data_IF_218676598813
#
_entry.id   IF_218676598813
#
_cell.length_a   1.000
_cell.length_b   1.000
_cell.length_c   1.000
_cell.angle_alpha   90.00
_cell.angle_beta   90.00
_cell.angle_gamma   90.00
#
_symmetry.space_group_name_H-M   'P 1'
#
loop_
_entity.id
_entity.type
_entity.pdbx_description
1 polymer ?
#
# COMPACT_ATOMS: atom_id res chain seq x y z
N UNK A 1 11.30 -19.02 -13.45
CA UNK A 1 11.16 -18.02 -13.09
C UNK A 1 10.03 -18.02 -12.16
N UNK A 2 9.02 -17.89 -13.61
CA UNK A 2 7.26 -18.79 -13.03
C UNK A 2 7.22 -19.86 -11.93
N UNK A 3 8.23 -20.54 -12.17
CA UNK A 3 8.17 -21.94 -11.31
C UNK A 3 8.57 -21.98 -10.29
N UNK A 4 9.53 -21.08 -10.03
CA UNK A 4 9.68 -20.46 -8.86
C UNK A 4 9.45 -19.43 -7.81
N UNK A 5 8.20 -18.55 -8.78
CA UNK A 5 7.21 -17.55 -7.82
C UNK A 5 6.12 -18.72 -7.43
N UNK A 6 5.44 -19.60 -8.40
CA UNK A 6 4.79 -20.55 -7.99
C UNK A 6 5.18 -21.74 -6.84
N UNK A 7 6.47 -21.86 -6.77
CA UNK A 7 6.86 -22.71 -5.25
C UNK A 7 6.71 -21.57 -4.11
N UNK A 8 7.39 -20.25 -4.44
CA UNK A 8 7.35 -19.18 -3.27
C UNK A 8 5.42 -19.03 -2.67
N UNK A 9 4.75 -18.68 -4.05
CA UNK A 9 3.32 -18.75 -3.21
C UNK A 9 2.93 -20.16 -2.78
N UNK A 10 3.62 -20.97 -3.11
CA UNK A 10 2.85 -22.67 -2.30
C UNK A 10 3.28 -22.37 -0.85
N UNK A 11 4.25 -21.91 -0.79
CA UNK A 11 4.71 -21.78 0.61
C UNK A 11 4.17 -20.60 1.58
N UNK A 12 3.97 -19.58 0.81
CA UNK A 12 3.56 -18.22 1.41
C UNK A 12 2.18 -17.67 1.66
N UNK A 13 1.68 -18.48 0.78
CA UNK A 13 -0.10 -18.14 0.44
C UNK A 13 -0.97 -19.25 -0.51
N UNK A 14 -1.00 -20.39 0.31
CA UNK A 14 -1.58 -21.54 -0.35
C UNK A 14 -2.37 -21.71 -0.67
N UNK A 15 -3.48 -20.42 -0.32
CA UNK A 15 -4.95 -20.60 -0.54
C UNK A 15 -5.00 -19.51 -1.78
N UNK A 16 -3.81 -19.01 -2.49
CA UNK A 16 -3.77 -18.08 -3.87
C UNK A 16 -3.14 -18.89 -4.70
N UNK A 17 -2.51 -20.05 -4.50
CA UNK A 17 -1.90 -21.26 -5.41
C UNK A 17 -2.41 -21.58 -6.94
N UNK A 18 -4.20 -21.84 -6.29
CA UNK A 18 -4.66 -22.54 -7.50
C UNK A 18 -5.05 -21.35 -8.61
N UNK A 19 -5.49 -20.43 -8.25
CA UNK A 19 -5.30 -19.00 -9.18
C UNK A 19 -4.28 -18.52 -9.86
N UNK A 20 -3.38 -18.83 -8.94
CA UNK A 20 -1.73 -18.67 -9.58
C UNK A 20 -1.23 -19.64 -10.77
N UNK A 21 -1.59 -20.90 -10.26
CA UNK A 21 -1.04 -22.41 -11.11
C UNK A 21 -1.98 -22.08 -12.55
N UNK A 22 -3.27 -21.33 -12.70
CA UNK A 22 -4.48 -21.49 -13.38
C UNK A 22 -3.83 -20.28 -14.42
N UNK A 23 -3.02 -19.48 -14.24
CA UNK A 23 -2.63 -18.62 -14.83
C UNK A 23 -0.99 -18.71 -15.27
N UNK A 24 0.10 -18.60 -14.55
CA UNK A 24 0.93 -19.11 -14.78
C UNK A 24 2.14 -20.36 -14.60
N UNK A 25 1.06 -21.19 -14.59
CA UNK A 25 1.45 -22.68 -14.50
C UNK A 25 1.62 -23.41 -15.43
N UNK A 26 2.00 -24.74 -15.79
CA UNK A 26 2.54 -25.29 -17.41
C UNK A 26 1.28 -25.30 -18.57
N UNK A 27 0.27 -25.69 -17.87
CA UNK A 27 -0.98 -25.15 -18.89
C UNK A 27 -1.63 -23.73 -18.67
N UNK A 28 -1.73 -22.63 -18.10
CA UNK A 28 -1.51 -21.58 -17.87
C UNK A 28 -2.26 -20.63 -18.64
N UNK A 29 -2.89 -19.70 -18.60
CA UNK A 29 -3.77 -19.25 -19.67
C UNK A 29 -1.98 -18.18 -20.45
N UNK A 30 -1.13 -17.47 -19.46
CA UNK A 30 -0.13 -16.99 -20.46
C UNK A 30 0.70 -18.21 -20.95
N UNK A 31 0.67 -18.93 -21.31
CA UNK A 31 1.32 -20.03 -22.07
C UNK A 31 0.80 -20.45 -23.17
N UNK A 32 -0.64 -19.90 -23.02
CA UNK A 32 -1.63 -20.30 -24.40
C UNK A 32 -1.51 -19.29 -25.59
N UNK A 33 -1.25 -18.04 -25.39
CA UNK A 33 -1.27 -16.33 -25.77
C UNK A 33 0.18 -15.98 -27.04
N UNK A 34 -0.16 -15.18 -27.47
CA UNK A 34 1.29 -14.74 -28.35
C UNK A 34 2.31 -14.89 -27.51
N UNK A 35 3.67 -14.96 -28.44
CA UNK A 35 4.46 -14.68 -27.74
C UNK A 35 5.00 -13.31 -26.84
N UNK A 36 4.71 -12.59 -27.20
CA UNK A 36 4.37 -10.78 -26.79
C UNK A 36 3.84 -11.35 -25.10
N UNK A 37 2.90 -11.93 -24.81
CA UNK A 37 2.14 -11.94 -23.83
C UNK A 37 2.49 -13.13 -23.16
N UNK A 38 3.51 -14.65 -23.34
CA UNK A 38 4.18 -15.28 -22.79
C UNK A 38 5.62 -14.86 -22.07
N UNK A 39 5.79 -13.64 -22.93
CA UNK A 39 7.15 -12.76 -22.32
C UNK A 39 6.69 -11.74 -20.88
N UNK A 40 5.35 -10.99 -21.24
CA UNK A 40 4.85 -10.11 -20.42
C UNK A 40 4.80 -11.22 -18.80
N UNK A 41 4.08 -12.55 -19.05
CA UNK A 41 3.65 -13.01 -17.88
C UNK A 41 5.23 -13.53 -17.42
N UNK A 42 5.95 -13.84 -17.92
CA UNK A 42 7.59 -13.95 -17.36
C UNK A 42 8.28 -12.71 -16.49
N UNK A 43 7.67 -11.65 -16.83
CA UNK A 43 8.33 -10.64 -16.27
C UNK A 43 6.89 -10.38 -14.71
N UNK A 44 6.36 -10.51 -15.01
CA UNK A 44 5.23 -10.38 -14.17
C UNK A 44 5.74 -11.57 -13.36
N UNK A 45 6.15 -12.48 -13.20
CA UNK A 45 6.70 -13.38 -12.28
C UNK A 45 7.78 -13.30 -12.01
N UNK A 46 8.73 -12.75 -12.84
CA UNK A 46 10.12 -12.32 -11.80
C UNK A 46 10.22 -11.10 -10.84
N UNK A 47 8.69 -9.95 -11.54
CA UNK A 47 8.54 -8.98 -10.50
C UNK A 47 7.95 -9.68 -8.84
N UNK A 48 6.75 -10.26 -9.20
CA UNK A 48 6.41 -10.63 -8.35
C UNK A 48 6.95 -11.88 -6.71
N UNK A 49 8.24 -12.43 -7.82
CA UNK A 49 8.53 -13.17 -6.86
C UNK A 49 10.22 -12.56 -6.43
N UNK A 50 10.53 -11.14 -7.29
CA UNK A 50 11.47 -10.50 -6.12
C UNK A 50 10.53 -9.42 -4.83
N UNK A 51 9.07 -9.28 -5.25
CA UNK A 51 8.38 -8.58 -4.32
C UNK A 51 8.36 -10.00 -3.17
N UNK A 52 8.25 -11.28 -3.52
CA UNK A 52 8.15 -11.94 -2.39
C UNK A 52 9.17 -12.41 -1.38
N UNK A 53 10.95 -12.24 -2.18
CA UNK A 53 11.92 -12.02 -1.87
C UNK A 53 12.27 -11.35 -1.11
N UNK A 54 11.44 -9.90 -0.86
CA UNK A 54 11.84 -9.19 -0.24
C UNK A 54 10.47 -8.61 1.08
N UNK A 55 9.60 -9.73 1.30
CA UNK A 55 8.62 -9.71 2.02
C UNK A 55 8.83 -11.28 3.18
N UNK A 56 9.47 -12.05 2.21
CA UNK A 56 9.75 -13.39 3.03
C UNK A 56 11.54 -13.06 2.51
N UNK A 57 12.16 -12.76 3.41
CA UNK A 57 13.59 -12.78 2.83
C UNK A 57 13.97 -14.39 3.74
N UNK A 58 13.11 -14.76 4.74
CA UNK A 58 13.78 -16.19 4.94
C UNK A 58 12.90 -17.54 4.36
N UNK A 59 12.32 -16.54 3.69
CA UNK A 59 11.93 -18.00 2.80
C UNK A 59 12.70 -18.20 0.83
N UNK A 60 13.24 -19.19 1.53
CA UNK A 60 13.98 -20.12 0.35
C UNK A 60 13.70 -19.94 -0.96
N UNK A 61 11.84 -20.48 -1.11
CA UNK A 61 11.33 -20.52 -2.26
C UNK A 61 11.47 -19.25 -3.17
N UNK A 62 11.00 -18.09 -2.29
CA UNK A 62 10.86 -16.45 -2.33
C UNK A 62 12.35 -15.80 -3.01
N UNK A 63 13.12 -16.68 -2.79
CA UNK A 63 14.29 -16.27 -3.26
C UNK A 63 15.17 -15.49 -2.07
N UNK A 64 15.04 -16.29 -0.99
CA UNK A 64 15.60 -15.83 0.53
C UNK A 64 16.69 -17.00 0.54
N UNK A 65 17.80 -16.65 0.09
CA UNK A 65 18.85 -17.77 0.11
C UNK A 65 20.31 -17.39 -0.54
N UNK A 66 20.67 -16.26 0.37
CA UNK A 66 22.26 -16.10 0.95
C UNK A 66 22.86 -14.95 0.70
N UNK A 67 23.21 -14.14 2.01
CA UNK A 67 24.39 -14.79 2.48
C UNK A 67 24.85 -13.81 3.66
N UNK A 68 24.93 -14.67 4.64
CA UNK A 68 25.59 -13.66 5.85
C UNK A 68 27.24 -13.40 4.98
N UNK A 69 27.44 -11.99 4.77
CA UNK A 69 28.70 -11.61 4.58
C UNK A 69 28.74 -10.41 5.18
N UNK A 70 30.42 -10.30 5.93
CA UNK A 70 31.25 -9.05 6.32
C UNK A 70 31.21 -8.18 5.73
N UNK A 71 31.07 -6.87 5.86
CA UNK A 71 30.78 -5.55 5.60
C UNK A 71 32.92 -5.77 5.40
N UNK A 72 33.57 -5.43 4.11
CA UNK A 72 35.07 -5.34 3.82
C UNK A 72 34.93 -3.67 3.75
N UNK A 73 35.57 -2.75 4.42
CA UNK A 73 35.69 -1.89 4.29
C UNK A 73 37.23 -1.36 3.35
N UNK A 74 36.67 -0.27 1.91
CA UNK A 74 37.90 -0.32 1.17
C UNK A 74 37.02 1.43 1.25
N UNK A 75 38.40 1.63 1.38
CA UNK A 75 38.86 3.47 1.04
C UNK A 75 39.52 3.31 -0.26
N UNK A 76 38.46 4.36 -1.17
CA UNK A 76 39.27 4.97 -1.56
C UNK A 76 39.18 6.41 -2.27
N UNK A 77 40.25 7.04 -2.13
CA UNK A 77 39.99 8.91 -2.44
C UNK A 77 40.43 8.87 -3.80
N UNK A 78 39.65 9.61 -4.62
CA UNK A 78 39.87 10.21 -6.04
C UNK A 78 39.07 10.89 -6.11
N UNK A 79 39.47 12.50 -6.37
CA UNK A 79 38.78 13.41 -6.77
C UNK A 79 38.36 13.25 -8.46
N UNK A 80 38.07 13.98 -9.01
CA UNK A 80 38.72 15.04 -10.11
C UNK A 80 37.59 15.87 -10.18
N UNK A 81 38.51 17.33 -10.39
CA UNK A 81 37.24 18.76 -10.78
C UNK A 81 36.61 18.62 -12.21
N UNK A 82 35.44 19.15 -11.63
CA UNK A 82 34.98 20.37 -12.20
C UNK A 82 34.53 20.36 -13.65
N UNK A 83 33.85 19.60 -14.75
CA UNK A 83 33.24 20.16 -16.21
C UNK A 83 31.57 20.32 -15.50
N UNK A 84 30.86 20.80 -16.48
CA UNK A 84 29.48 20.53 -16.21
C UNK A 84 29.09 18.90 -16.62
N UNK A 85 28.55 18.31 -16.06
CA UNK A 85 28.10 17.01 -16.18
C UNK A 85 26.61 16.96 -16.62
N UNK A 86 26.54 16.44 -18.51
CA UNK A 86 25.81 15.66 -19.05
C UNK A 86 25.91 14.38 -18.57
N UNK A 87 24.84 14.53 -17.44
CA UNK A 87 24.71 12.89 -16.76
C UNK A 87 23.70 12.19 -17.79
N UNK A 88 24.98 11.31 -18.58
CA UNK A 88 24.35 10.77 -19.02
C UNK A 88 23.58 9.50 -18.90
N UNK A 89 22.17 9.84 -18.16
CA UNK A 89 21.37 9.21 -17.38
C UNK A 89 21.10 7.59 -18.26
N UNK A 90 21.16 6.33 -17.88
CA UNK A 90 21.45 5.00 -18.85
C UNK A 90 19.98 5.29 -19.61
N UNK A 91 20.19 4.30 -20.57
CA UNK A 91 18.92 4.35 -21.68
C UNK A 91 17.59 4.03 -20.60
N UNK A 92 16.86 5.73 -20.71
CA UNK A 92 15.28 5.66 -19.98
C UNK A 92 14.57 4.35 -20.67
N UNK A 93 13.93 3.69 -19.70
CA UNK A 93 13.37 2.25 -20.56
C UNK A 93 11.77 3.18 -20.86
N UNK A 94 11.88 4.56 -19.97
CA UNK A 94 10.56 4.84 -20.52
C UNK A 94 9.98 5.55 -21.48
N UNK A 95 8.87 5.93 -22.22
CA UNK A 95 8.85 6.88 -22.92
C UNK A 95 9.17 8.57 -22.98
N UNK A 96 9.86 9.29 -23.55
CA UNK A 96 10.38 10.51 -23.08
C UNK A 96 8.93 11.38 -22.81
N UNK A 97 8.43 12.53 -21.84
CA UNK A 97 7.98 13.65 -21.72
C UNK A 97 6.28 12.50 -21.36
N UNK A 98 6.00 11.58 -20.63
CA UNK A 98 4.62 10.98 -20.55
C UNK A 98 3.72 12.20 -19.65
N UNK A 99 2.59 12.19 -19.80
CA UNK A 99 1.94 13.19 -18.60
C UNK A 99 1.60 11.91 -17.64
N UNK A 100 1.13 12.84 -16.64
CA UNK A 100 1.15 12.49 -15.09
C UNK A 100 -0.19 11.32 -15.49
N UNK A 101 -0.12 10.69 -14.62
CA UNK A 101 -0.72 9.18 -14.71
C UNK A 101 -0.39 7.92 -15.39
N UNK A 102 0.16 8.23 -16.70
CA UNK A 102 1.02 7.59 -17.23
C UNK A 102 2.12 6.39 -16.60
N UNK A 103 1.62 5.29 -16.82
CA UNK A 103 2.60 4.31 -16.50
C UNK A 103 4.55 4.27 -16.56
N UNK A 104 4.85 4.16 -15.63
CA UNK A 104 6.27 4.08 -15.50
C UNK A 104 6.86 3.22 -15.03
N UNK A 105 8.18 2.84 -15.24
CA UNK A 105 9.00 1.68 -14.81
C UNK A 105 10.31 1.85 -13.86
N UNK A 106 10.46 3.18 -14.49
CA UNK A 106 12.06 3.35 -14.06
C UNK A 106 11.79 4.62 -12.53
N UNK A 107 12.69 4.28 -11.90
CA UNK A 107 12.61 4.33 -10.57
C UNK A 107 13.25 6.16 -10.22
N UNK A 108 13.92 6.22 -11.09
CA UNK A 108 14.56 7.46 -11.45
C UNK A 108 13.89 8.70 -11.99
N UNK A 109 12.70 8.32 -12.17
CA UNK A 109 11.50 8.83 -12.93
C UNK A 109 11.95 9.60 -14.50
N UNK A 110 12.55 9.26 -14.61
CA UNK A 110 13.27 9.19 -16.06
C UNK A 110 11.61 9.16 -17.04
N UNK A 111 11.51 9.47 -18.35
CA UNK A 111 10.17 9.25 -18.99
C UNK A 111 9.21 10.29 -18.38
N UNK A 112 8.94 10.81 -16.89
CA UNK A 112 7.71 11.08 -16.53
C UNK A 112 8.57 12.84 -17.16
N UNK A 113 7.22 13.97 -17.57
CA UNK A 113 7.57 15.17 -17.94
C UNK A 113 8.10 16.09 -16.08
N UNK A 114 7.41 14.94 -14.94
CA UNK A 114 7.42 16.01 -13.69
C UNK A 114 9.10 14.88 -12.89
N UNK A 115 10.08 14.34 -14.06
CA UNK A 115 10.73 13.78 -13.55
C UNK A 115 10.79 12.53 -12.71
N UNK A 116 9.32 12.64 -11.90
CA UNK A 116 9.24 11.51 -10.95
C UNK A 116 8.20 10.16 -11.28
N UNK A 117 8.53 9.34 -11.33
CA UNK A 117 8.16 7.83 -10.91
C UNK A 117 7.39 7.27 -9.54
N UNK A 118 6.25 7.38 -9.40
CA UNK A 118 6.02 6.41 -7.85
C UNK A 118 5.78 5.13 -8.08
N UNK A 119 6.08 4.16 -7.87
CA UNK A 119 6.55 2.70 -8.27
C UNK A 119 6.11 2.16 -6.89
N UNK A 120 5.24 1.19 -7.07
CA UNK A 120 5.39 -0.09 -6.19
C UNK A 120 5.46 -1.17 -6.35
N UNK A 121 6.42 -1.78 -5.43
CA UNK A 121 6.69 -3.07 -6.05
C UNK A 121 5.74 -4.20 -6.26
N UNK A 122 5.95 -4.75 -7.84
CA UNK A 122 4.89 -5.68 -8.24
C UNK A 122 3.26 -5.08 -8.99
N UNK A 123 3.31 -3.89 -8.42
CA UNK A 123 2.09 -3.10 -9.32
C UNK A 123 2.44 -2.07 -10.54
N UNK A 124 3.90 -2.01 -10.74
CA UNK A 124 4.13 -0.91 -11.46
C UNK A 124 4.25 0.50 -10.97
N UNK A 125 4.88 1.28 -11.85
CA UNK A 125 4.53 2.97 -11.30
C UNK A 125 3.81 3.81 -12.12
N UNK A 126 3.51 5.06 -11.62
CA UNK A 126 2.93 6.15 -12.70
C UNK A 126 3.47 7.40 -12.39
N UNK A 127 3.75 8.00 -13.11
CA UNK A 127 3.85 8.92 -13.08
C UNK A 127 3.01 10.21 -12.09
N UNK A 128 3.68 10.92 -11.25
CA UNK A 128 3.30 11.67 -10.23
C UNK A 128 4.32 13.28 -10.28
N UNK A 129 3.53 13.82 -9.61
CA UNK A 129 3.37 15.63 -8.98
C UNK A 129 4.87 15.64 -8.17
N UNK A 130 4.90 14.42 -7.25
CA UNK A 130 5.60 14.76 -6.04
C UNK A 130 5.62 12.90 -5.76
N UNK A 131 7.34 12.54 -4.94
CA UNK A 131 7.73 11.03 -4.67
C UNK A 131 7.37 11.51 -2.75
N UNK A 132 7.71 13.27 -2.49
CA UNK A 132 8.12 13.29 -0.44
C UNK A 132 7.34 14.82 -0.98
N UNK A 133 6.83 14.85 0.77
CA UNK A 133 6.08 16.37 0.87
C UNK A 133 7.05 17.60 0.56
N UNK A 134 8.61 17.46 0.54
CA UNK A 134 9.27 18.22 -0.33
C UNK A 134 9.90 18.54 -1.56
N UNK A 135 8.70 18.03 -2.44
CA UNK A 135 8.51 18.03 -3.51
C UNK A 135 7.50 19.52 -3.53
N UNK A 136 6.76 19.35 -2.84
CA UNK A 136 5.24 20.38 -2.78
C UNK A 136 5.73 21.45 -2.23
N UNK A 137 5.33 22.89 -2.77
CA UNK A 137 5.28 24.16 -2.80
C UNK A 137 4.97 24.35 -1.06
N UNK A 138 5.01 23.78 0.57
CA UNK A 138 4.14 24.18 1.51
C UNK A 138 3.38 23.53 1.67
N UNK A 139 2.55 22.39 1.32
CA UNK A 139 1.76 21.02 1.37
C UNK A 139 2.34 19.78 1.26
N UNK A 140 1.51 18.41 1.03
CA UNK A 140 2.19 17.04 1.61
C UNK A 140 1.83 17.04 -0.01
N UNK A 141 2.58 15.10 0.15
CA UNK A 141 2.33 14.30 -1.18
C UNK A 141 1.36 13.71 -0.93
N UNK A 142 0.51 13.80 -2.19
CA UNK A 142 -0.61 12.61 -1.96
C UNK A 142 -0.25 10.89 -2.85
N UNK A 143 -0.05 10.08 -2.18
CA UNK A 143 0.29 8.67 -2.65
C UNK A 143 0.05 8.38 -4.26
N UNK A 144 -0.03 7.65 -5.23
CA UNK A 144 -0.33 7.05 -5.95
C UNK A 144 -1.56 6.23 -6.30
N UNK A 145 -2.90 6.36 -6.43
CA UNK A 145 -3.66 5.37 -6.26
C UNK A 145 -3.48 4.06 -7.40
N UNK A 146 -3.56 3.52 -6.93
CA UNK A 146 -2.70 1.91 -7.69
C UNK A 146 -4.65 1.27 -8.45
N UNK A 147 -5.11 1.75 -7.86
CA UNK A 147 -6.50 1.00 -8.55
C UNK A 147 -6.95 1.76 -9.48
N UNK A 148 -6.78 3.13 -9.27
CA UNK A 148 -7.55 4.00 -10.35
C UNK A 148 -6.20 4.63 -11.75
N UNK A 149 -5.20 4.18 -10.77
CA UNK A 149 -3.91 4.60 -11.83
C UNK A 149 -3.52 5.76 -12.20
N UNK A 150 -3.73 6.45 -11.08
CA UNK A 150 -3.53 8.01 -10.82
C UNK A 150 -1.79 7.99 -10.27
N UNK A 151 -1.03 8.69 -10.81
CA UNK A 151 -0.49 9.83 -9.81
C UNK A 151 -0.19 10.10 -8.96
N UNK A 152 1.10 10.32 -8.42
CA UNK A 152 0.88 11.13 -7.00
C UNK A 152 1.17 12.32 -7.19
N UNK A 153 0.12 13.46 -6.39
CA UNK A 153 0.16 14.45 -6.49
C UNK A 153 -0.05 15.48 -5.57
N UNK A 154 0.65 16.84 -5.62
CA UNK A 154 0.86 17.50 -4.37
C UNK A 154 -0.84 18.28 -3.78
N UNK A 155 -0.55 18.29 -2.73
CA UNK A 155 -1.88 18.71 -1.98
C UNK A 155 -1.38 20.17 -1.01
N UNK A 156 -2.72 20.63 -0.42
CA UNK A 156 -2.78 21.35 0.49
C UNK A 156 -2.03 21.06 2.20
N UNK A 157 -2.30 20.08 2.24
CA UNK A 157 -2.18 19.60 3.53
C UNK A 157 -3.83 19.60 4.74
N UNK A 158 -4.61 19.70 3.71
CA UNK A 158 -5.91 19.28 4.26
C UNK A 158 -6.42 18.28 4.86
N UNK A 159 -7.70 18.20 5.80
CA UNK A 159 -8.14 16.44 6.74
C UNK A 159 -8.02 15.33 5.03
N UNK A 160 -7.21 14.62 5.74
CA UNK A 160 -7.43 13.73 4.51
C UNK A 160 -6.51 13.38 3.34
N UNK A 161 -6.10 14.70 3.10
CA UNK A 161 -4.33 15.08 2.23
C UNK A 161 -3.40 13.97 2.39
N UNK A 162 -2.59 13.64 1.94
CA UNK A 162 -1.05 12.51 1.94
C UNK A 162 -0.16 13.70 2.68
N UNK A 163 0.09 12.98 3.52
CA UNK A 163 1.09 13.32 4.42
C UNK A 163 2.45 12.60 4.41
N UNK A 164 3.87 13.18 4.80
CA UNK A 164 4.96 12.14 5.59
C UNK A 164 5.07 12.82 6.95
N UNK A 165 4.84 14.07 6.84
CA UNK A 165 5.19 14.66 8.12
C UNK A 165 4.28 15.69 8.87
N UNK A 166 3.69 15.62 10.29
CA UNK A 166 2.63 16.65 10.76
C UNK A 166 3.20 18.53 10.10
N UNK A 167 4.23 18.59 9.51
CA UNK A 167 4.54 19.99 9.36
C UNK A 167 4.01 20.42 8.01
N UNK A 168 3.70 19.46 7.34
CA UNK A 168 2.47 19.56 5.75
C UNK A 168 1.12 19.68 6.35
N UNK A 169 0.64 19.33 7.71
CA UNK A 169 -0.37 19.38 7.99
C UNK A 169 -0.94 20.72 8.44
N UNK A 170 -1.98 21.55 7.18
CA UNK A 170 -2.14 22.93 7.32
C UNK A 170 -3.13 23.52 7.94
N UNK A 171 -4.29 22.27 8.33
CA UNK A 171 -5.66 22.72 8.95
C UNK A 171 -5.15 22.05 10.59
N UNK A 172 -5.51 23.60 11.63
CA UNK A 172 -5.18 23.08 13.10
C UNK A 172 -5.80 22.39 13.57
N UNK A 173 -7.18 21.50 12.53
CA UNK A 173 -8.04 20.64 13.31
C UNK A 173 -7.45 19.08 13.12
N UNK A 174 -6.77 19.00 12.11
CA UNK A 174 -6.13 18.27 11.21
C UNK A 174 -4.50 17.92 11.12
N UNK A 175 -4.34 18.14 12.30
CA UNK A 175 -2.63 18.63 12.16
C UNK A 175 -1.50 17.57 12.15
N UNK A 176 -2.01 16.37 12.32
CA UNK A 176 -1.47 15.31 12.58
C UNK A 176 -1.37 14.09 11.63
N UNK A 177 -0.01 14.03 11.25
CA UNK A 177 0.04 13.04 9.67
C UNK A 177 -0.07 11.67 10.50
N UNK A 178 -0.70 10.59 10.25
CA UNK A 178 -1.12 9.28 11.12
C UNK A 178 -1.04 8.37 9.55
N UNK A 179 -0.54 7.06 10.08
CA UNK A 179 -0.30 6.21 8.76
C UNK A 179 -1.86 5.23 9.11
N UNK A 180 -2.19 5.86 7.99
CA UNK A 180 -3.68 5.16 7.40
C UNK A 180 -3.72 3.26 6.96
N UNK A 181 -3.15 3.42 6.25
CA UNK A 181 -2.79 2.11 5.07
C UNK A 181 -1.28 1.68 5.38
N UNK A 182 -0.85 0.50 5.75
CA UNK A 182 0.52 0.03 5.92
C UNK A 182 0.54 -1.32 4.92
N UNK A 183 1.11 -1.66 4.16
CA UNK A 183 1.42 -3.08 3.36
C UNK A 183 3.03 -3.06 3.20
N UNK A 184 3.56 -3.63 4.38
CA UNK A 184 5.47 -3.44 4.07
C UNK A 184 5.60 -3.65 3.10
N UNK A 185 6.68 -2.57 2.84
CA UNK A 185 7.64 -3.48 1.20
C UNK A 185 7.07 -2.82 0.01
N UNK A 186 5.54 -2.12 0.26
CA UNK A 186 4.53 -1.87 -1.16
C UNK A 186 4.09 -0.59 -1.05
N UNK A 187 3.14 -0.19 0.09
CA UNK A 187 2.56 0.87 0.22
C UNK A 187 3.06 1.37 1.20
N UNK A 188 2.99 2.76 2.01
CA UNK A 188 2.54 3.36 2.83
C UNK A 188 1.96 4.46 2.78
N UNK A 189 0.39 4.84 3.10
CA UNK A 189 -0.19 5.55 3.02
C UNK A 189 -0.75 6.67 4.48
N UNK A 190 0.34 7.33 4.42
CA UNK A 190 -0.14 8.57 5.83
C UNK A 190 -1.24 10.00 5.14
N UNK A 191 -1.86 10.46 5.97
CA UNK A 191 -2.95 11.17 5.86
C UNK A 191 -3.29 12.04 7.07
N UNK A 192 -3.11 13.61 6.80
CA UNK A 192 -3.73 14.37 7.70
C UNK A 192 -5.21 14.34 8.02
N UNK A 193 -4.86 14.03 9.46
CA UNK A 193 -6.00 13.72 10.72
C UNK A 193 -6.03 14.79 11.65
N UNK A 194 -7.19 14.32 12.58
CA UNK A 194 -7.28 14.44 13.73
C UNK A 194 -6.31 14.18 15.26
N UNK A 195 -5.64 13.25 14.79
CA UNK A 195 -4.67 12.12 15.75
C UNK A 195 -4.14 10.92 14.68
N UNK A 196 -3.03 10.53 15.74
CA UNK A 196 -2.76 9.38 14.97
C UNK A 196 -2.74 7.95 16.03
N UNK A 197 -3.41 8.71 17.67
CA UNK A 197 -3.36 7.56 18.74
C UNK A 197 -4.17 8.18 19.28
N UNK A 198 -4.70 7.37 20.48
CA UNK A 198 -5.60 7.68 21.16
C UNK A 198 -5.12 8.86 22.51
N UNK A 199 -3.99 8.91 22.16
CA UNK A 199 -3.14 9.69 23.23
C UNK A 199 -2.97 11.38 22.58
N UNK A 200 -3.53 11.36 21.27
CA UNK A 200 -3.59 12.38 20.81
C UNK A 200 -4.99 13.46 20.82
N UNK A 201 -6.07 12.82 21.11
CA UNK A 201 -7.48 12.73 21.53
C UNK A 201 -7.83 12.87 23.01
N UNK A 202 -8.74 14.07 23.16
CA UNK A 202 -8.77 14.66 24.81
C UNK A 202 -10.45 14.66 24.51
N UNK A 203 -10.93 15.03 25.72
CA UNK A 203 -12.02 15.64 26.65
C UNK A 203 -12.81 14.31 25.98
N UNK A 204 -14.46 14.45 25.64
CA UNK A 204 -15.46 14.03 25.01
C UNK A 204 -15.55 12.89 23.96
N UNK A 205 -14.14 12.66 22.96
CA UNK A 205 -13.49 11.97 22.10
C UNK A 205 -12.03 11.49 22.31
N UNK A 206 -11.90 10.54 23.46
CA UNK A 206 -10.79 10.47 23.59
C UNK A 206 -10.23 9.00 22.66
N UNK A 207 -10.80 8.44 21.64
CA UNK A 207 -10.64 7.05 20.59
C UNK A 207 -10.45 7.91 19.42
N UNK A 208 -9.10 7.96 19.00
CA UNK A 208 -8.75 7.96 17.45
C UNK A 208 -9.37 6.74 16.66
N UNK A 209 -10.16 7.29 15.46
CA UNK A 209 -10.59 5.92 15.01
C UNK A 209 -10.16 6.27 13.34
N UNK A 210 -9.99 5.37 13.04
CA UNK A 210 -9.88 5.79 10.86
C UNK A 210 -11.09 5.90 10.83
N UNK A 211 -11.27 6.61 9.38
CA UNK A 211 -12.22 6.52 8.38
C UNK A 211 -11.76 6.66 6.90
N UNK A 212 -11.92 5.42 6.66
CA UNK A 212 -11.48 4.94 4.84
C UNK A 212 -12.08 5.39 4.03
N UNK A 213 -11.46 5.95 2.92
CA UNK A 213 -11.86 6.09 1.53
C UNK A 213 -11.22 5.43 0.82
N UNK A 214 -11.79 3.89 0.47
CA UNK A 214 -11.05 3.23 -0.37
C UNK A 214 -10.66 3.14 -2.07
N UNK A 215 -11.86 4.04 -2.16
CA UNK A 215 -11.76 3.94 -4.19
C UNK A 215 -11.18 5.11 -4.31
N UNK A 216 -10.47 6.36 -3.40
CA UNK A 216 -8.98 7.08 -3.54
C UNK A 216 -7.95 6.50 -2.62
N UNK A 217 -7.86 5.67 -1.64
CA UNK A 217 -6.83 4.78 -0.92
C UNK A 217 -6.60 6.12 -0.52
N UNK A 218 -7.54 6.65 0.40
CA UNK A 218 -7.25 7.95 1.39
C UNK A 218 -8.06 7.72 2.40
N UNK A 219 -8.32 8.69 3.06
CA UNK A 219 -9.06 8.90 4.58
C UNK A 219 -8.62 9.46 5.56
N UNK A 220 -8.71 9.66 6.46
CA UNK A 220 -7.90 10.09 7.85
C UNK A 220 -8.28 9.42 9.39
N UNK A 221 -7.11 9.92 10.24
CA UNK A 221 -8.08 9.87 11.88
C UNK A 221 -9.17 10.80 12.36
N UNK A 222 -9.88 10.49 12.79
CA UNK A 222 -11.28 11.28 13.48
C UNK A 222 -11.01 11.03 14.76
N UNK A 223 -10.55 11.64 16.03
CA UNK A 223 -11.13 11.64 17.60
C UNK A 223 -13.10 11.64 17.65
N UNK A 224 -13.07 10.29 18.15
CA UNK A 224 -14.67 9.90 18.59
C UNK A 224 -14.79 9.37 19.65
N UNK A 225 -16.03 9.79 20.52
CA UNK A 225 -16.75 8.88 21.71
C UNK A 225 -16.57 7.71 21.63
N UNK A 226 -16.12 7.08 22.97
CA UNK A 226 -16.06 6.04 22.95
C UNK A 226 -17.75 5.14 22.82
N UNK A 227 -17.83 4.06 21.71
CA UNK A 227 -18.93 3.44 21.16
C UNK A 227 -19.91 4.11 20.23
N UNK A 228 -19.19 5.42 19.69
CA UNK A 228 -19.92 6.43 18.37
C UNK A 228 -19.63 5.58 16.85
N UNK A 229 -18.64 4.89 16.94
CA UNK A 229 -18.65 4.55 14.99
C UNK A 229 -19.76 3.11 14.82
N UNK A 230 -20.47 3.00 14.34
CA UNK A 230 -21.11 2.20 13.59
C UNK A 230 -20.64 0.95 13.06
N UNK A 231 -21.19 0.24 12.74
CA UNK A 231 -20.49 -1.46 12.19
C UNK A 231 -20.76 -0.84 10.47
N UNK A 232 -19.38 -1.57 9.98
CA UNK A 232 -18.58 -0.65 8.71
C UNK A 232 -18.35 0.29 9.16
N UNK A 233 -17.77 1.21 10.00
CA UNK A 233 -16.72 2.04 10.52
C UNK A 233 -15.55 1.37 10.84
N UNK A 234 -14.19 2.43 10.38
CA UNK A 234 -13.14 2.19 10.88
C UNK A 234 -13.11 2.33 12.26
N UNK A 235 -11.64 1.41 13.03
CA UNK A 235 -11.92 1.12 14.21
C UNK A 235 -10.06 0.56 14.41
N UNK A 236 -9.17 1.24 15.76
CA UNK A 236 -8.16 0.09 16.27
C UNK A 236 -8.77 -0.69 17.45
N UNK A 237 -9.37 -0.03 17.85
CA UNK A 237 -10.18 -0.68 19.51
C UNK A 237 -11.69 -0.88 19.14
N UNK A 238 -12.24 -2.35 20.42
CA UNK A 238 -13.15 -2.56 20.64
C UNK A 238 -14.26 -0.95 21.21
N UNK A 239 -13.40 0.01 21.90
CA UNK A 239 -14.03 1.24 22.41
C UNK A 239 -14.56 2.51 21.21
N UNK A 240 -13.94 2.48 19.96
CA UNK A 240 -14.45 3.28 19.03
C UNK A 240 -16.03 2.65 18.73
N UNK A 241 -16.16 1.20 18.76
CA UNK A 241 -17.19 0.80 17.89
C UNK A 241 -18.49 0.55 18.95
N UNK A 242 -19.84 1.41 17.90
CA UNK A 242 -21.02 0.59 19.16
C UNK A 242 -21.57 -0.56 20.03
N UNK A 243 -21.22 -1.46 18.78
CA UNK A 243 -21.51 -2.75 19.23
C UNK A 243 -20.08 -3.23 20.12
N UNK A 244 -18.92 -2.69 20.55
CA UNK A 244 -17.96 -3.23 21.43
C UNK A 244 -16.79 -4.26 20.60
N UNK A 245 -16.90 -4.24 19.35
CA UNK A 245 -16.17 -5.24 18.72
C UNK A 245 -15.76 -4.88 17.53
N UNK A 246 -14.05 -4.14 17.11
CA UNK A 246 -13.24 -4.36 16.72
C UNK A 246 -12.72 -5.62 15.45
N UNK A 247 -13.18 -5.20 14.62
CA UNK A 247 -12.89 -6.78 13.77
C UNK A 247 -11.30 -6.31 12.31
N UNK A 248 -11.11 -7.58 12.02
CA UNK A 248 -10.25 -7.18 10.68
C UNK A 248 -10.91 -7.34 9.56
N UNK A 249 -10.66 -6.56 8.65
CA UNK A 249 -11.47 -6.97 7.08
C UNK A 249 -9.94 -6.65 6.49
N UNK A 250 -9.89 -8.00 5.49
CA UNK A 250 -8.53 -8.44 4.54
C UNK A 250 -8.70 -7.70 3.60
N UNK A 251 -7.92 -6.60 3.00
CA UNK A 251 -8.14 -6.32 1.14
C UNK A 251 -7.18 -7.59 0.55
N UNK A 252 -7.12 -8.53 -0.12
CA UNK A 252 -6.35 -9.52 -1.04
C UNK A 252 -5.61 -10.59 -0.45
N UNK A 253 -5.35 -10.22 1.28
CA UNK A 253 -4.58 -10.78 2.17
C UNK A 253 -3.31 -10.06 2.36
N UNK A 254 -3.72 -9.03 1.74
CA UNK A 254 -2.37 -7.89 2.07
C UNK A 254 -2.47 -6.84 3.15
N UNK A 255 -3.63 -6.03 2.85
CA UNK A 255 -3.95 -5.04 4.05
C UNK A 255 -4.91 -5.24 5.03
N UNK A 256 -5.12 -4.95 6.26
CA UNK A 256 -6.06 -5.57 7.04
C UNK A 256 -6.22 -3.72 7.66
N UNK A 257 -7.46 -3.91 7.58
CA UNK A 257 -8.28 -2.92 7.93
C UNK A 257 -9.21 -3.29 9.15
N UNK A 258 -9.02 -2.08 10.76
CA UNK A 258 -9.62 -2.65 11.45
C UNK A 258 -11.47 -2.11 10.61
N UNK A 259 -12.20 -2.64 11.32
CA UNK A 259 -13.90 -2.47 11.31
C UNK A 259 -14.44 -2.81 12.12
N UNK A 260 -14.88 -1.83 12.33
CA UNK A 260 -16.36 -1.80 13.32
C UNK A 260 -17.59 -3.19 13.35
N UNK A 261 -17.56 -4.51 13.96
CA UNK A 261 -19.00 -5.16 13.13
C UNK A 261 -19.37 -5.86 14.80
N UNK A 262 -20.72 -6.73 14.39
CA UNK A 262 -21.77 -6.89 15.42
C UNK A 262 -20.71 -7.83 16.19
N UNK A 263 -19.66 -9.26 16.14
CA UNK A 263 -18.77 -9.33 16.04
C UNK A 263 -17.42 -9.65 15.75
N UNK A 264 -16.58 -10.64 16.53
CA UNK A 264 -15.56 -11.10 15.86
C UNK A 264 -15.16 -12.17 15.81
N UNK A 265 -15.92 -13.30 17.23
CA UNK A 265 -16.07 -14.16 16.85
C UNK A 265 -17.67 -14.89 16.83
N UNK A 266 -18.05 -16.44 16.24
CA UNK A 266 -19.48 -16.74 17.10
C UNK A 266 -19.69 -16.90 18.07
N UNK A 267 -18.95 -16.31 19.24
CA UNK A 267 -19.29 -16.76 20.46
C UNK A 267 -19.76 -15.17 21.12
N UNK A 268 -20.00 -14.46 20.05
CA UNK A 268 -20.16 -13.32 20.35
C UNK A 268 -22.04 -13.18 19.89
N UNK A 269 -22.29 -13.75 18.81
CA UNK A 269 -23.58 -14.16 18.47
C UNK A 269 -24.55 -14.78 19.51
N UNK A 270 -25.61 -14.84 18.69
CA UNK A 270 -26.97 -15.80 19.81
C UNK A 270 -26.80 -17.34 19.10
N UNK A 271 -27.00 -18.02 20.40
CA UNK A 271 -26.78 -20.04 20.07
C UNK A 271 -27.73 -19.84 19.13
N UNK A 272 -26.33 -20.63 18.06
CA UNK A 272 -27.02 -20.70 16.57
C UNK A 272 -26.78 -20.25 15.45
N UNK A 273 -26.18 -18.99 15.67
CA UNK A 273 -25.71 -17.94 14.70
C UNK A 273 -24.07 -18.26 14.74
N UNK A 274 -23.65 -17.63 13.49
CA UNK A 274 -22.17 -17.79 13.26
C UNK A 274 -21.58 -16.22 12.85
N UNK A 275 -20.68 -16.18 13.20
CA UNK A 275 -19.98 -14.54 13.03
C UNK A 275 -19.15 -14.52 11.14
N UNK A 276 -20.20 -13.78 10.74
CA UNK A 276 -19.57 -13.71 9.15
C UNK A 276 -17.68 -12.63 9.58
N UNK A 277 -16.97 -12.78 8.94
CA UNK A 277 -15.81 -11.85 8.32
C UNK A 277 -16.75 -10.77 8.19
N UNK A 278 -15.99 -9.62 8.48
CA UNK A 278 -15.79 -8.22 8.07
C UNK A 278 -15.38 -8.67 6.21
N UNK A 279 -15.90 -7.23 5.49
CA UNK A 279 -15.66 -7.74 4.43
C UNK A 279 -15.02 -6.16 3.98
N UNK A 280 -14.37 -6.28 2.53
CA UNK A 280 -14.08 -4.56 1.72
C UNK A 280 -14.66 -4.86 0.31
N UNK A 281 -15.42 -4.08 0.12
CA UNK A 281 -15.77 -4.12 -1.49
C UNK A 281 -14.86 -2.92 -1.96
N UNK A 282 -13.75 -3.41 -2.95
CA UNK A 282 -13.17 -2.51 -3.56
C UNK A 282 -13.82 -2.02 -5.16
N UNK A 283 -14.84 -2.52 -5.48
CA UNK A 283 -15.56 -1.57 -6.59
C UNK A 283 -16.55 -0.89 -6.02
N UNK A 284 -17.34 -0.59 -4.61
CA UNK A 284 -18.24 0.33 -4.37
C UNK A 284 -17.28 1.31 -3.12
N UNK A 285 -15.95 1.00 -2.98
CA UNK A 285 -15.38 1.31 -1.82
C UNK A 285 -15.65 1.61 -0.56
N UNK A 286 -16.67 0.03 -0.20
CA UNK A 286 -17.50 0.39 1.31
C UNK A 286 -16.92 -1.01 1.97
N UNK A 287 -17.22 -0.61 2.94
CA UNK A 287 -16.62 -1.72 4.04
C UNK A 287 -17.49 -2.18 4.87
N UNK A 288 -17.57 -3.48 5.25
CA UNK A 288 -18.81 -4.00 5.77
C UNK A 288 -18.22 -4.68 7.09
N UNK A 289 -18.81 -4.40 7.93
CA UNK A 289 -18.19 -5.38 9.47
C UNK A 289 -18.81 -6.55 9.67
N UNK A 290 -18.60 -7.38 10.14
CA UNK A 290 -18.39 -9.03 10.43
C UNK A 290 -20.17 -8.40 11.15
N UNK A 291 -21.46 -9.69 10.44
CA UNK A 291 -22.55 -9.98 10.85
C UNK A 291 -22.85 -11.59 11.92
N UNK A 292 -23.83 -11.33 12.36
CA UNK A 292 -24.13 -12.41 12.82
C UNK A 292 -24.70 -13.14 11.81
N UNK A 293 -24.49 -14.75 11.93
CA UNK A 293 -25.77 -14.83 10.89
C UNK A 293 -26.52 -16.80 11.11
#
# INVERSE_FOLDING_TARGET
MCEQYLACVAVVSPDTLPTAESTFGPAGTCWQSSPEVAQGCIDSCASSLNTFGMLYPEEAACGGGGTTGEPTTGTSDSEPSGGPMTTDVGPCNDTPNQPQDAACTDSSGCGCSSGKCFIVPALGGFCGECLADADCDGGGCTPANLFTGGGSVCNEGGPGDGCQSDAVCSDPSNDVCGTLFEVPGIITVSTCGECETNADCGGQTPVCAPTYDLANLSGRFDCVAPGSVANGGGCESDAACTSGHCGEASIMGLLKLGVCGECVADGDCSPGEQCSDAQVDLQSGQVFGATCQ
#
